data_IF_392186286388
#
_entry.id   IF_392186286388
#
_cell.length_a   1.000
_cell.length_b   1.000
_cell.length_c   1.000
_cell.angle_alpha   90.00
_cell.angle_beta   90.00
_cell.angle_gamma   90.00
#
_symmetry.space_group_name_H-M   'P 1'
#
loop_
_entity.id
_entity.type
_entity.pdbx_description
1 polymer ?
#
# COMPACT_ATOMS: atom_id res chain seq x y z
N UNK A 1 -39.08 55.23 -0.75
CA UNK A 1 -38.88 54.20 -1.71
C UNK A 1 -38.92 52.87 -1.36
N UNK A 2 -39.88 51.78 -1.73
CA UNK A 2 -40.26 50.57 -1.81
C UNK A 2 -39.86 49.82 -1.02
N UNK A 3 -41.27 49.55 0.01
CA UNK A 3 -42.18 48.03 0.05
C UNK A 3 -41.60 47.48 1.55
N UNK A 4 -41.89 47.06 2.22
CA UNK A 4 -43.44 46.39 2.79
C UNK A 4 -43.68 44.82 2.58
N UNK A 5 -43.95 44.16 3.20
CA UNK A 5 -44.42 42.92 3.33
C UNK A 5 -44.12 41.27 3.81
N UNK A 6 -43.98 41.04 4.92
CA UNK A 6 -44.95 39.92 6.01
C UNK A 6 -44.96 38.82 5.87
N UNK A 7 -44.56 37.21 6.57
CA UNK A 7 -45.76 36.98 8.01
C UNK A 7 -44.87 36.30 8.40
N UNK A 8 -44.82 36.54 9.56
CA UNK A 8 -45.31 35.49 10.59
C UNK A 8 -45.93 33.61 10.20
N UNK A 9 -45.51 33.19 11.08
CA UNK A 9 -46.71 32.31 11.78
C UNK A 9 -46.39 30.99 12.76
N UNK A 10 -46.24 31.21 14.04
CA UNK A 10 -46.90 30.33 15.12
C UNK A 10 -46.68 29.39 15.20
N UNK A 11 -46.61 28.09 16.05
CA UNK A 11 -47.19 28.83 17.18
C UNK A 11 -46.25 27.28 18.35
N UNK A 12 -46.42 28.14 19.58
CA UNK A 12 -47.52 27.64 20.80
C UNK A 12 -47.85 26.51 21.50
N UNK A 13 -47.38 25.79 23.07
CA UNK A 13 -48.23 25.44 23.85
C UNK A 13 -48.07 24.05 23.88
N UNK A 14 -48.27 23.22 24.79
CA UNK A 14 -48.20 23.61 26.57
C UNK A 14 -48.34 22.07 27.29
N UNK A 15 -47.97 22.39 28.50
CA UNK A 15 -48.97 21.47 29.33
C UNK A 15 -49.76 20.55 29.60
N UNK A 16 -49.26 19.01 30.21
CA UNK A 16 -49.79 18.77 30.83
C UNK A 16 -49.17 18.61 32.48
N UNK A 17 -49.48 19.78 33.21
CA UNK A 17 -48.75 19.44 34.68
C UNK A 17 -49.89 18.08 35.77
N UNK A 18 -48.96 17.27 36.46
CA UNK A 18 -49.66 17.77 37.89
C UNK A 18 -48.63 16.85 38.77
N UNK A 19 -48.00 17.40 39.82
CA UNK A 19 -47.06 17.18 40.30
C UNK A 19 -46.92 16.28 41.55
N UNK A 20 -46.38 15.19 42.20
CA UNK A 20 -46.84 14.34 42.79
C UNK A 20 -45.07 14.16 43.56
N UNK A 21 -44.98 14.62 44.62
CA UNK A 21 -43.56 14.77 45.78
C UNK A 21 -43.65 13.40 46.36
N UNK A 22 -42.66 12.37 46.21
CA UNK A 22 -41.73 11.33 46.49
C UNK A 22 -40.60 11.12 46.31
N UNK A 23 -39.60 11.46 47.41
CA UNK A 23 -38.54 10.63 47.93
C UNK A 23 -37.31 10.63 47.02
N UNK A 24 -36.75 10.89 47.39
CA UNK A 24 -34.92 10.67 47.54
C UNK A 24 -34.53 9.33 46.59
N UNK A 25 -34.04 9.22 45.52
CA UNK A 25 -33.32 8.32 45.05
C UNK A 25 -31.46 8.26 44.85
N UNK A 26 -30.52 9.04 45.30
CA UNK A 26 -29.66 9.13 44.82
C UNK A 26 -29.27 8.44 43.87
N UNK A 27 -29.42 8.26 43.01
CA UNK A 27 -28.22 7.62 41.86
C UNK A 27 -26.92 8.68 40.88
N UNK A 28 -25.98 8.97 41.56
CA UNK A 28 -24.99 9.44 40.77
C UNK A 28 -24.75 9.31 39.03
N UNK A 29 -25.66 9.28 38.30
CA UNK A 29 -24.66 9.65 37.17
C UNK A 29 -24.56 11.05 36.67
N UNK A 30 -23.48 11.57 36.95
CA UNK A 30 -22.79 12.18 36.01
C UNK A 30 -22.68 11.81 34.37
N UNK A 31 -23.65 12.28 33.42
CA UNK A 31 -23.70 12.25 32.12
C UNK A 31 -22.13 13.21 32.00
N UNK A 32 -20.98 12.23 32.10
CA UNK A 32 -20.19 12.52 31.13
C UNK A 32 -20.77 12.52 29.62
N UNK A 33 -20.90 13.80 28.82
CA UNK A 33 -20.91 14.25 27.55
C UNK A 33 -19.66 13.33 26.92
N UNK A 34 -20.02 12.34 26.25
CA UNK A 34 -19.15 11.71 25.49
C UNK A 34 -19.34 12.84 24.19
N UNK A 35 -18.34 13.62 23.89
CA UNK A 35 -18.13 14.48 22.57
C UNK A 35 -18.24 12.73 21.39
N UNK A 36 -18.64 12.59 21.04
CA UNK A 36 -19.03 11.48 19.46
C UNK A 36 -17.84 11.99 18.87
N UNK A 37 -16.72 11.57 19.01
CA UNK A 37 -15.34 11.92 17.81
C UNK A 37 -16.39 10.90 16.98
N UNK A 38 -16.26 11.60 15.66
CA UNK A 38 -16.50 11.52 14.44
C UNK A 38 -15.91 10.00 13.71
N UNK A 39 -16.28 9.54 13.55
CA UNK A 39 -15.53 7.97 13.20
C UNK A 39 -14.91 8.77 11.80
N UNK A 40 -13.62 8.83 11.93
CA UNK A 40 -12.68 9.31 11.73
C UNK A 40 -12.13 8.21 10.51
N UNK A 41 -12.95 8.04 8.91
CA UNK A 41 -12.12 7.21 7.95
C UNK A 41 -11.09 7.15 8.07
N UNK A 42 -10.26 6.88 8.84
CA UNK A 42 -8.65 6.70 8.60
C UNK A 42 -8.09 5.38 8.17
N UNK A 43 -7.83 5.61 6.66
CA UNK A 43 -7.23 4.63 6.02
C UNK A 43 -6.04 4.57 6.43
N UNK A 44 -5.37 3.41 6.50
CA UNK A 44 -3.56 3.21 6.56
C UNK A 44 -3.23 4.37 5.60
N UNK A 45 -1.96 5.17 5.93
CA UNK A 45 -1.51 5.94 4.78
C UNK A 45 0.38 5.56 4.61
N UNK A 46 0.72 6.18 3.99
CA UNK A 46 2.36 6.15 4.29
C UNK A 46 2.68 7.34 4.31
N UNK A 47 3.27 8.20 5.32
CA UNK A 47 4.14 9.54 5.36
C UNK A 47 5.03 9.50 5.08
N UNK A 48 5.92 10.29 4.07
CA UNK A 48 7.17 10.81 4.14
C UNK A 48 7.98 11.56 5.15
N UNK A 49 8.82 11.23 5.68
CA UNK A 49 9.55 11.75 7.04
C UNK A 49 10.05 13.04 6.58
N UNK A 50 10.36 14.01 7.46
CA UNK A 50 10.84 15.19 7.26
C UNK A 50 12.43 14.82 6.46
N UNK A 51 13.03 15.56 5.61
CA UNK A 51 14.27 15.28 5.22
C UNK A 51 14.43 14.27 3.93
N UNK A 52 13.12 13.09 3.74
CA UNK A 52 13.06 12.36 3.08
C UNK A 52 12.66 13.03 1.14
N UNK A 53 13.76 13.70 0.63
CA UNK A 53 13.43 14.21 -0.46
C UNK A 53 13.87 13.68 -2.27
N UNK A 54 13.04 14.23 -3.09
CA UNK A 54 12.95 13.82 -4.25
C UNK A 54 14.30 13.82 -4.74
N UNK A 55 15.18 14.80 -4.26
CA UNK A 55 16.75 14.83 -4.54
C UNK A 55 17.23 13.75 -4.08
N UNK A 56 16.72 13.34 -3.21
CA UNK A 56 18.17 12.55 -2.36
C UNK A 56 17.73 11.26 -2.48
N UNK A 57 16.31 10.75 -3.46
CA UNK A 57 16.05 9.60 -3.73
C UNK A 57 16.59 9.81 -5.22
N UNK A 58 17.01 10.35 -6.10
CA UNK A 58 17.56 10.45 -7.43
C UNK A 58 18.67 10.32 -7.27
N UNK A 59 19.63 10.80 -6.04
CA UNK A 59 21.08 11.19 -6.31
C UNK A 59 21.42 9.51 -5.79
N UNK A 60 20.34 8.86 -4.74
CA UNK A 60 21.38 7.61 -4.47
C UNK A 60 21.07 6.63 -5.37
N UNK A 61 19.97 6.71 -6.59
CA UNK A 61 19.46 5.84 -7.78
C UNK A 61 20.27 6.16 -8.58
N UNK A 62 21.03 7.22 -8.77
CA UNK A 62 21.70 7.71 -9.93
C UNK A 62 23.08 7.58 -9.59
N UNK A 63 23.71 7.03 -8.22
CA UNK A 63 25.14 6.72 -7.74
C UNK A 63 25.89 8.30 -7.82
N UNK A 64 25.04 9.42 -7.57
CA UNK A 64 25.40 10.98 -7.51
C UNK A 64 25.29 11.67 -5.73
N UNK A 65 24.85 10.84 -4.91
CA UNK A 65 24.49 10.93 -3.22
C UNK A 65 25.49 11.23 -2.83
N UNK A 66 26.05 12.41 -1.72
CA UNK A 66 27.45 12.86 -1.51
C UNK A 66 26.79 11.66 -0.03
N UNK A 67 28.01 11.16 0.66
CA UNK A 67 28.32 10.86 2.01
C UNK A 67 27.01 11.41 3.12
N UNK A 68 27.43 12.63 3.25
CA UNK A 68 26.30 13.71 3.99
C UNK A 68 24.82 13.26 3.64
N UNK A 69 24.13 13.53 2.62
CA UNK A 69 22.73 13.46 2.13
C UNK A 69 22.93 11.98 2.36
N UNK A 70 23.53 10.93 2.31
CA UNK A 70 23.63 9.61 2.04
C UNK A 70 22.93 9.38 4.13
N UNK A 71 23.82 9.30 4.50
CA UNK A 71 23.43 9.80 6.17
C UNK A 71 22.07 10.20 6.27
N UNK A 72 21.92 11.70 5.94
CA UNK A 72 20.51 12.00 6.18
C UNK A 72 19.74 11.79 5.42
N UNK A 73 19.48 10.80 4.40
CA UNK A 73 18.28 9.86 3.57
C UNK A 73 18.04 8.55 4.72
N UNK A 74 19.44 7.98 5.19
CA UNK A 74 19.12 6.85 6.22
C UNK A 74 18.07 7.16 7.24
N UNK A 75 18.85 8.22 8.15
CA UNK A 75 18.19 9.17 9.30
C UNK A 75 16.40 9.24 8.60
N UNK A 76 16.09 9.93 7.94
CA UNK A 76 14.94 9.68 7.60
C UNK A 76 14.09 8.59 7.12
N UNK A 77 14.99 7.15 6.52
CA UNK A 77 14.39 6.54 6.38
C UNK A 77 14.33 5.37 7.88
N UNK A 78 14.88 5.31 8.20
CA UNK A 78 14.69 5.15 9.96
C UNK A 78 14.00 5.68 10.39
N UNK A 79 13.43 7.00 10.63
CA UNK A 79 11.83 7.69 11.04
C UNK A 79 10.96 7.37 10.32
N UNK A 80 11.18 6.97 8.82
CA UNK A 80 10.28 6.67 8.30
C UNK A 80 9.47 5.34 8.73
N UNK A 81 10.08 4.44 9.03
CA UNK A 81 10.13 3.07 9.05
C UNK A 81 9.42 3.50 11.14
N UNK A 82 9.45 4.26 11.76
CA UNK A 82 9.30 4.11 13.08
C UNK A 82 7.93 5.11 13.39
N UNK A 83 7.88 5.93 12.42
CA UNK A 83 6.43 6.93 12.77
C UNK A 83 5.37 6.85 11.87
N UNK A 84 5.20 5.38 11.03
CA UNK A 84 4.49 4.59 9.95
C UNK A 84 3.98 3.70 10.62
N UNK A 85 2.54 3.54 11.49
CA UNK A 85 1.96 2.40 11.98
C UNK A 85 0.85 2.09 10.79
N UNK A 86 0.48 0.53 11.15
CA UNK A 86 -0.16 -0.28 10.50
C UNK A 86 -1.44 0.56 11.76
N UNK A 87 -2.61 0.37 10.67
CA UNK A 87 -4.13 0.90 11.23
C UNK A 87 -5.26 0.15 10.50
N UNK A 88 -5.90 -0.85 10.91
CA UNK A 88 -7.46 -1.56 10.05
C UNK A 88 -7.84 -1.60 11.38
N UNK A 89 -9.68 -0.96 11.27
CA UNK A 89 -10.74 -1.36 12.27
C UNK A 89 -11.78 -1.57 11.54
N UNK A 90 -11.40 -2.50 10.43
CA UNK A 90 -12.36 -3.47 10.20
C UNK A 90 -12.47 -4.78 10.71
N UNK A 91 -13.46 -4.86 11.60
CA UNK A 91 -13.99 -6.11 12.25
C UNK A 91 -13.57 -7.53 11.18
N UNK A 92 -14.27 -7.27 9.99
CA UNK A 92 -14.20 -8.69 9.04
C UNK A 92 -12.79 -8.50 8.73
N UNK A 93 -12.02 -8.04 8.77
CA UNK A 93 -10.66 -8.15 8.40
C UNK A 93 -9.88 -9.49 8.45
N UNK A 94 -10.15 -8.99 10.34
CA UNK A 94 -9.36 -9.92 11.50
C UNK A 94 -9.68 -11.56 11.18
N UNK A 95 -11.29 -11.60 10.44
CA UNK A 95 -11.56 -13.37 10.65
C UNK A 95 -11.88 -13.63 8.99
N UNK A 96 -11.88 -13.20 8.22
CA UNK A 96 -11.48 -13.14 6.55
C UNK A 96 -10.58 -13.68 6.13
N UNK A 97 -10.58 -15.07 5.96
CA UNK A 97 -9.55 -15.69 5.98
C UNK A 97 -8.97 -15.90 4.28
N UNK A 98 -7.89 -15.19 3.98
CA UNK A 98 -7.32 -15.85 2.47
C UNK A 98 -6.30 -16.52 2.22
N UNK A 99 -6.57 -17.33 1.06
CA UNK A 99 -5.47 -18.15 0.83
C UNK A 99 -4.23 -17.28 -0.65
N UNK A 100 -3.12 -16.35 -0.24
CA UNK A 100 -2.52 -15.94 -0.65
C UNK A 100 -2.68 -16.06 -2.08
N UNK A 101 -1.83 -17.74 -2.61
CA UNK A 101 -1.93 -18.10 -3.73
C UNK A 101 -3.11 -18.96 -4.61
N UNK A 102 -4.28 -18.55 -4.14
CA UNK A 102 -5.71 -18.89 -4.38
C UNK A 102 -6.88 -17.91 -3.80
N UNK A 103 -6.55 -16.63 -3.91
CA UNK A 103 -7.65 -16.11 -3.81
C UNK A 103 -8.83 -15.48 -4.45
N UNK A 104 -9.65 -15.06 -4.15
CA UNK A 104 -10.93 -15.26 -4.89
C UNK A 104 -10.93 -13.73 -5.70
N UNK A 105 -11.48 -13.44 -6.86
CA UNK A 105 -11.25 -12.28 -7.55
C UNK A 105 -11.63 -10.78 -6.16
N UNK A 106 -12.64 -10.69 -5.56
CA UNK A 106 -13.38 -10.06 -4.37
C UNK A 106 -11.54 -9.84 -3.23
N UNK A 107 -11.13 -10.70 -3.27
CA UNK A 107 -10.20 -10.81 -2.69
C UNK A 107 -8.78 -10.22 -2.93
N UNK A 108 -8.56 -10.63 -4.39
CA UNK A 108 -7.41 -9.92 -5.23
C UNK A 108 -7.91 -8.48 -5.67
N UNK A 109 -9.16 -7.91 -5.73
CA UNK A 109 -9.63 -6.39 -5.91
C UNK A 109 -8.68 -5.75 -4.79
N UNK A 110 -9.65 -6.21 -3.32
CA UNK A 110 -9.28 -5.44 -2.17
C UNK A 110 -7.81 -5.88 -1.60
N UNK A 111 -6.98 -6.46 -1.79
CA UNK A 111 -5.15 -6.74 -1.52
C UNK A 111 -4.51 -5.25 -2.24
N UNK A 112 -5.11 -5.57 -3.95
CA UNK A 112 -4.79 -4.47 -5.10
C UNK A 112 -4.57 -2.93 -4.55
N UNK A 113 -6.22 -3.03 -4.02
CA UNK A 113 -6.91 -1.14 -3.38
C UNK A 113 -6.18 -1.06 -2.78
N UNK A 114 -5.90 -1.46 -1.57
CA UNK A 114 -5.25 -1.32 -0.37
C UNK A 114 -3.55 -1.59 -0.80
N UNK A 115 -2.95 -2.47 -1.37
CA UNK A 115 -1.27 -2.44 -1.95
C UNK A 115 -1.19 -0.80 -2.49
N UNK A 116 -2.26 0.06 -3.50
CA UNK A 116 -1.83 0.84 -4.28
C UNK A 116 -2.96 2.10 -3.44
N UNK A 117 -3.05 1.99 -2.72
CA UNK A 117 -3.24 3.51 -1.52
C UNK A 117 -2.39 3.59 -0.87
N UNK A 118 -1.75 2.95 -0.65
CA UNK A 118 -0.26 2.90 0.23
C UNK A 118 1.08 3.50 -0.37
N UNK A 119 0.77 3.04 -2.07
CA UNK A 119 1.77 3.73 -3.24
C UNK A 119 1.32 5.19 -2.93
N UNK A 120 0.48 5.55 -3.88
CA UNK A 120 -0.38 6.43 -4.00
C UNK A 120 -0.35 7.55 -2.63
N UNK A 121 -0.61 7.78 -1.45
CA UNK A 121 -0.19 8.33 -0.40
C UNK A 121 1.48 8.73 -0.44
N UNK A 122 2.13 7.76 -0.12
CA UNK A 122 3.45 8.21 -0.96
C UNK A 122 3.71 9.22 -1.75
N UNK A 123 3.34 8.83 -3.10
CA UNK A 123 3.30 9.17 -4.17
C UNK A 123 2.80 10.72 -4.95
N UNK A 124 1.92 11.02 -3.97
CA UNK A 124 0.97 12.63 -3.46
C UNK A 124 2.08 13.68 -3.07
N UNK A 125 2.50 13.17 -1.64
CA UNK A 125 3.73 13.67 -0.86
C UNK A 125 4.78 14.10 -1.90
N UNK A 126 4.91 13.57 -2.99
CA UNK A 126 6.13 13.95 -3.96
C UNK A 126 5.84 14.67 -5.22
N UNK A 127 4.29 15.08 -4.94
CA UNK A 127 3.89 15.92 -6.70
C UNK A 127 3.68 14.61 -7.63
N UNK A 128 3.34 13.54 -7.49
CA UNK A 128 3.37 12.71 -8.36
C UNK A 128 1.94 12.25 -8.68
N UNK A 129 2.03 11.95 -10.26
CA UNK A 129 0.33 11.70 -10.34
C UNK A 129 0.40 9.70 -9.87
N UNK A 130 -0.93 9.91 -9.52
CA UNK A 130 -1.29 8.64 -9.19
C UNK A 130 -1.00 7.49 -10.18
N UNK A 131 -0.42 6.11 -9.49
CA UNK A 131 -0.63 5.15 -10.29
C UNK A 131 -2.26 4.58 -10.30
N UNK A 132 -2.63 3.79 -11.22
CA UNK A 132 -4.02 3.22 -11.45
C UNK A 132 -4.14 1.56 -11.55
N UNK A 133 -5.32 1.68 -10.56
CA UNK A 133 -5.23 -0.63 -10.59
C UNK A 133 -5.81 -0.53 -12.17
N UNK A 134 -6.01 -1.56 -12.86
CA UNK A 134 -6.07 -2.07 -13.52
C UNK A 134 -5.73 -3.99 -14.32
N UNK A 135 -7.08 -4.21 -14.41
CA UNK A 135 -6.95 -5.48 -14.48
C UNK A 135 -5.93 -5.98 -15.31
N UNK A 136 -5.53 -5.77 -16.58
CA UNK A 136 -4.60 -6.13 -17.05
C UNK A 136 -3.49 -5.93 -16.39
N UNK A 137 -3.10 -5.35 -15.48
CA UNK A 137 -1.98 -5.20 -15.07
C UNK A 137 -1.72 -6.64 -13.90
N UNK A 138 -3.39 -6.62 -13.00
CA UNK A 138 -3.88 -7.57 -11.96
C UNK A 138 -3.33 -9.03 -13.03
N UNK A 139 -3.98 -9.04 -13.92
CA UNK A 139 -3.29 -10.30 -14.92
C UNK A 139 -2.38 -10.58 -15.36
N UNK A 140 -1.48 -9.85 -15.55
CA UNK A 140 0.04 -9.38 -15.66
C UNK A 140 0.79 -10.17 -14.82
N UNK A 141 0.42 -9.53 -13.55
CA UNK A 141 1.00 -9.64 -12.42
C UNK A 141 0.90 -11.66 -11.25
N UNK A 142 -0.73 -11.97 -11.87
CA UNK A 142 -0.66 -13.07 -12.10
C UNK A 142 0.12 -14.45 -12.85
N UNK A 143 0.35 -13.68 -13.92
CA UNK A 143 1.00 -14.73 -15.00
C UNK A 143 2.50 -14.79 -14.10
N UNK A 144 3.43 -13.11 -13.79
CA UNK A 144 4.27 -13.30 -13.41
C UNK A 144 4.34 -14.37 -11.95
N UNK A 145 3.60 -14.39 -11.23
CA UNK A 145 3.62 -15.25 -9.78
C UNK A 145 3.10 -16.72 -10.49
N UNK A 146 2.70 -17.13 -11.51
CA UNK A 146 2.57 -18.55 -12.32
C UNK A 146 3.97 -18.94 -12.27
N UNK A 147 5.13 -17.76 -13.06
CA UNK A 147 5.99 -18.06 -13.96
C UNK A 147 6.86 -18.57 -12.34
N UNK A 148 7.14 -17.31 -11.54
CA UNK A 148 8.20 -17.95 -10.46
C UNK A 148 7.20 -18.88 -9.35
N UNK A 149 6.38 -19.67 -9.64
CA UNK A 149 6.01 -21.19 -8.94
C UNK A 149 5.98 -21.93 -9.88
N UNK A 150 6.33 -21.78 -11.14
CA UNK A 150 6.69 -23.07 -12.30
C UNK A 150 7.44 -23.40 -11.95
N UNK A 151 8.61 -22.10 -11.49
CA UNK A 151 9.74 -22.50 -11.89
C UNK A 151 10.90 -22.47 -10.86
N UNK A 152 10.04 -23.04 -9.78
CA UNK A 152 10.30 -22.43 -8.16
C UNK A 152 11.64 -21.66 -7.92
N UNK A 153 10.78 -20.53 -8.25
CA UNK A 153 11.74 -19.14 -7.69
C UNK A 153 10.66 -18.29 -6.52
N UNK A 154 11.75 -17.24 -6.14
CA UNK A 154 11.26 -16.72 -4.86
C UNK A 154 12.24 -15.41 -4.79
N UNK A 155 11.84 -14.14 -3.97
CA UNK A 155 12.43 -13.36 -3.32
C UNK A 155 13.71 -13.55 -2.84
N UNK A 156 13.86 -14.84 -2.34
CA UNK A 156 14.60 -15.34 -1.39
C UNK A 156 16.36 -15.83 -2.08
N UNK A 157 15.82 -16.09 -3.54
CA UNK A 157 16.62 -15.62 -4.83
C UNK A 157 17.98 -14.70 -4.87
N UNK A 158 18.62 -14.27 -5.34
CA UNK A 158 19.94 -13.92 -5.47
C UNK A 158 19.43 -12.25 -6.26
N UNK A 159 18.45 -12.71 -7.33
CA UNK A 159 17.84 -11.62 -8.42
C UNK A 159 16.60 -11.96 -8.52
N UNK A 160 15.81 -10.94 -9.23
CA UNK A 160 14.36 -11.06 -9.39
C UNK A 160 14.63 -12.20 -10.58
N UNK A 161 13.40 -13.11 -11.01
CA UNK A 161 13.13 -13.96 -12.45
C UNK A 161 13.05 -13.53 -12.95
N UNK A 162 14.17 -12.52 -14.14
CA UNK A 162 13.79 -12.10 -15.38
C UNK A 162 13.34 -12.65 -16.22
N UNK A 163 13.78 -13.66 -16.83
CA UNK A 163 13.29 -14.59 -17.49
C UNK A 163 11.90 -14.89 -17.50
N UNK A 164 11.29 -15.31 -16.31
CA UNK A 164 10.00 -15.57 -16.12
C UNK A 164 9.19 -14.27 -16.19
N UNK A 165 9.54 -12.90 -15.72
CA UNK A 165 8.82 -11.40 -16.15
C UNK A 165 8.70 -11.24 -17.51
N UNK A 166 9.84 -11.84 -18.29
CA UNK A 166 9.76 -11.42 -20.00
C UNK A 166 8.96 -12.02 -20.49
N UNK A 167 8.64 -13.47 -20.13
CA UNK A 167 7.96 -14.21 -20.84
C UNK A 167 6.35 -13.85 -20.54
N UNK A 168 6.05 -13.72 -19.06
CA UNK A 168 4.80 -13.39 -18.60
C UNK A 168 4.30 -11.69 -19.21
N UNK A 169 5.39 -10.83 -19.64
CA UNK A 169 5.28 -9.15 -20.27
C UNK A 169 4.66 -10.05 -21.44
N UNK A 170 5.20 -10.38 -22.32
CA UNK A 170 5.21 -10.60 -23.86
C UNK A 170 3.60 -11.34 -24.03
N UNK A 171 2.97 -12.36 -23.33
CA UNK A 171 2.14 -13.06 -22.88
C UNK A 171 0.79 -12.03 -22.22
N UNK A 172 1.38 -10.97 -21.73
CA UNK A 172 0.27 -9.68 -21.56
C UNK A 172 0.41 -9.09 -22.75
N UNK A 173 0.87 -9.14 -23.52
CA UNK A 173 1.03 -7.80 -24.89
C UNK A 173 1.67 -6.61 -24.47
N UNK A 174 2.67 -7.24 -23.59
CA UNK A 174 4.04 -6.18 -22.76
C UNK A 174 5.01 -6.13 -23.73
N UNK A 175 6.07 -5.23 -23.68
CA UNK A 175 7.95 -5.19 -24.39
C UNK A 175 8.26 -6.24 -23.84
N UNK A 176 8.95 -7.09 -24.61
CA UNK A 176 10.26 -7.73 -23.49
C UNK A 176 11.29 -6.75 -23.18
N UNK A 177 11.48 -6.34 -21.73
CA UNK A 177 12.17 -5.15 -21.57
C UNK A 177 12.81 -5.70 -19.96
N UNK A 178 13.11 -6.78 -19.97
CA UNK A 178 13.85 -7.60 -19.14
C UNK A 178 12.83 -6.99 -18.10
N UNK A 179 13.70 -6.76 -16.22
CA UNK A 179 13.24 -5.94 -15.02
C UNK A 179 13.07 -4.67 -15.32
N UNK A 180 12.16 -3.73 -15.75
CA UNK A 180 11.00 -2.26 -15.38
C UNK A 180 10.00 -2.79 -14.79
N UNK A 181 9.33 -3.93 -14.40
CA UNK A 181 7.82 -4.22 -14.40
C UNK A 181 7.96 -4.33 -12.45
N UNK A 182 8.62 -5.22 -12.11
CA UNK A 182 7.89 -5.78 -11.36
C UNK A 182 9.39 -4.99 -9.54
N UNK A 183 8.31 -4.64 -8.87
CA UNK A 183 8.86 -4.43 -7.22
C UNK A 183 8.71 -5.69 -6.24
N UNK A 184 9.35 -6.35 -5.84
CA UNK A 184 9.39 -8.12 -5.02
C UNK A 184 9.96 -7.68 -3.31
N UNK A 185 8.61 -8.92 -3.09
CA UNK A 185 8.94 -8.46 -1.54
C UNK A 185 8.72 -10.06 -1.32
N UNK A 186 9.11 -10.49 0.30
CA UNK A 186 8.91 -12.03 0.78
C UNK A 186 7.50 -11.72 1.85
N UNK A 187 6.12 -12.60 2.19
CA UNK A 187 5.67 -12.38 3.60
C UNK A 187 6.16 -13.05 4.56
N UNK A 188 6.48 -13.06 5.51
CA UNK A 188 6.46 -12.84 7.15
C UNK A 188 6.99 -14.86 7.24
N UNK A 189 8.14 -15.18 7.27
CA UNK A 189 7.62 -16.66 7.66
C UNK A 189 7.79 -16.91 9.37
N UNK A 190 7.09 -17.25 9.81
CA UNK A 190 6.61 -17.14 11.66
C UNK A 190 5.87 -18.70 11.97
N UNK A 191 5.64 -18.84 13.36
CA UNK A 191 5.02 -19.95 13.48
C UNK A 191 3.50 -19.69 13.53
N UNK A 192 2.99 -18.54 13.32
CA UNK A 192 2.00 -18.11 12.96
C UNK A 192 1.64 -17.57 11.19
N UNK A 193 2.48 -17.40 10.87
CA UNK A 193 2.38 -17.12 9.45
C UNK A 193 3.62 -18.79 8.68
N UNK A 194 2.82 -19.69 8.72
CA UNK A 194 4.49 -20.81 8.18
C UNK A 194 3.36 -21.32 6.66
N UNK A 195 2.61 -20.14 6.06
CA UNK A 195 2.15 -20.90 5.00
C UNK A 195 1.57 -19.95 3.86
N UNK A 196 0.24 -20.43 2.86
CA UNK A 196 -0.21 -19.48 2.32
C UNK A 196 -1.35 -18.79 2.70
N UNK A 197 -2.14 -19.17 3.79
CA UNK A 197 -3.58 -19.24 4.53
C UNK A 197 -3.58 -18.29 5.78
N UNK A 198 -3.65 -17.05 5.81
CA UNK A 198 -3.61 -15.86 7.11
C UNK A 198 -5.27 -15.10 6.89
N UNK A 199 -5.44 -14.03 7.96
CA UNK A 199 -6.47 -13.03 7.87
C UNK A 199 -6.15 -11.89 7.00
N UNK A 200 -7.18 -11.90 6.15
CA UNK A 200 -7.13 -10.25 5.50
C UNK A 200 -6.12 -9.19 5.88
N UNK A 201 -6.46 -8.58 7.64
CA UNK A 201 -5.95 -7.88 8.80
C UNK A 201 -4.31 -7.91 9.09
N UNK A 202 -4.35 -9.78 8.50
CA UNK A 202 -2.33 -9.99 8.78
C UNK A 202 -2.26 -9.73 7.49
N UNK A 203 -2.83 -9.75 6.25
CA UNK A 203 -2.03 -9.39 4.82
C UNK A 203 -2.13 -8.26 5.22
N UNK A 204 -2.91 -7.59 5.19
CA UNK A 204 -2.72 -6.22 4.95
C UNK A 204 -1.73 -5.17 6.01
N UNK A 205 -0.95 -5.87 6.94
CA UNK A 205 -0.26 -5.50 7.76
C UNK A 205 0.98 -5.67 7.37
N UNK A 206 0.88 -7.30 6.37
CA UNK A 206 2.19 -7.47 5.88
C UNK A 206 2.88 -7.08 4.40
N UNK A 207 1.57 -6.08 3.85
CA UNK A 207 1.62 -5.69 2.65
C UNK A 207 1.94 -3.91 2.92
N UNK A 208 1.68 -3.97 3.94
CA UNK A 208 2.14 -2.44 4.39
C UNK A 208 3.44 -2.13 4.74
N UNK A 209 4.04 -3.40 5.78
CA UNK A 209 4.72 -3.46 5.84
C UNK A 209 6.36 -3.50 4.99
N UNK A 210 5.49 -4.58 3.74
CA UNK A 210 6.31 -4.56 2.57
C UNK A 210 6.47 -3.00 1.63
N UNK A 211 5.39 -2.19 1.26
CA UNK A 211 5.86 -1.15 0.95
C UNK A 211 6.66 -0.35 1.87
N UNK A 212 6.27 -0.30 3.31
CA UNK A 212 7.07 0.66 4.24
C UNK A 212 8.86 0.39 3.87
N UNK A 213 9.32 -1.04 3.83
CA UNK A 213 10.79 -1.48 3.45
C UNK A 213 11.04 -1.22 2.20
N UNK A 214 10.08 -1.17 1.13
CA UNK A 214 10.63 -0.78 -0.28
C UNK A 214 10.93 0.97 -0.45
N UNK A 215 9.71 1.82 0.73
CA UNK A 215 10.17 3.18 0.27
C UNK A 215 11.20 3.44 1.25
N UNK A 216 11.49 3.08 2.40
CA UNK A 216 12.38 3.04 3.63
C UNK A 216 13.93 2.44 3.33
N UNK A 217 14.68 2.39 2.22
CA UNK A 217 15.53 1.64 2.24
C UNK A 217 15.74 0.64 2.15
N UNK A 218 14.95 -0.08 1.28
CA UNK A 218 15.30 -1.69 1.27
C UNK A 218 15.23 -2.65 2.50
N UNK A 219 14.92 -1.87 3.84
CA UNK A 219 15.05 -2.27 4.84
C UNK A 219 14.65 -4.24 5.34
N UNK A 220 16.07 -4.69 5.29
CA UNK A 220 15.51 -5.64 5.86
C UNK A 220 15.71 -6.09 7.35
N UNK A 221 14.90 -7.04 8.16
CA UNK A 221 15.11 -7.23 9.84
C UNK A 221 13.58 -7.21 10.48
N UNK A 222 13.93 -6.91 11.64
CA UNK A 222 12.32 -6.72 12.36
C UNK A 222 12.65 -5.11 13.07
N UNK A 223 11.65 -4.30 13.80
CA UNK A 223 11.60 -3.29 14.81
C UNK A 223 12.74 -3.10 15.33
N UNK A 224 12.86 -4.35 15.80
CA UNK A 224 14.49 -3.63 17.04
C UNK A 224 15.65 -3.55 16.16
N UNK A 225 15.43 -3.78 14.72
CA UNK A 225 16.93 -3.31 14.21
C UNK A 225 16.23 -1.82 13.51
N UNK A 226 15.45 -0.95 13.60
CA UNK A 226 15.08 0.23 12.83
C UNK A 226 16.06 1.42 13.34
N UNK A 227 17.27 1.22 14.05
CA UNK A 227 18.03 2.19 14.41
C UNK A 227 19.47 1.75 13.97
N UNK A 228 19.64 0.44 13.37
CA UNK A 228 20.52 0.01 13.15
C UNK A 228 20.80 0.27 11.24
N UNK A 229 21.87 1.21 10.91
CA UNK A 229 22.23 1.96 9.34
C UNK A 229 22.26 0.85 8.23
N UNK A 230 22.92 -0.14 8.88
CA UNK A 230 23.14 -1.64 8.47
C UNK A 230 22.22 -2.17 7.53
N UNK A 231 20.54 -2.13 8.50
CA UNK A 231 19.87 -2.70 7.39
C UNK A 231 19.12 -2.07 6.41
N UNK A 232 19.94 -0.83 5.78
CA UNK A 232 18.79 0.14 5.01
C UNK A 232 19.90 -0.13 3.51
N UNK A 233 19.62 -0.81 3.16
CA UNK A 233 20.60 -1.64 2.02
C UNK A 233 20.51 -0.56 0.55
N UNK A 234 18.99 -0.41 0.11
CA UNK A 234 18.97 -0.01 -1.20
C UNK A 234 17.74 1.32 -1.44
N UNK A 235 17.73 2.31 -2.83
CA UNK A 235 16.35 2.85 -2.94
C UNK A 235 15.74 2.45 -4.27
N UNK A 236 16.46 1.74 -5.02
CA UNK A 236 15.95 1.21 -6.48
C UNK A 236 14.42 1.14 -6.33
N UNK A 237 13.78 0.51 -5.27
CA UNK A 237 12.25 0.11 -5.04
C UNK A 237 11.43 1.45 -4.92
N UNK A 238 12.13 2.13 -3.67
CA UNK A 238 11.43 3.62 -3.80
C UNK A 238 11.66 4.69 -5.23
N UNK A 239 12.47 4.43 -5.54
CA UNK A 239 13.24 4.86 -6.97
C UNK A 239 11.86 4.79 -7.69
N UNK A 240 11.86 3.42 -7.68
CA UNK A 240 10.19 3.34 -8.99
C UNK A 240 9.27 3.47 -8.40
N UNK A 241 8.64 3.06 -7.67
CA UNK A 241 7.59 3.32 -6.70
C UNK A 241 7.21 4.93 -6.53
N UNK A 242 7.58 5.46 -6.81
CA UNK A 242 7.85 6.97 -6.55
C UNK A 242 8.22 8.24 -7.71
N UNK A 243 8.39 7.23 -8.98
CA UNK A 243 9.02 7.71 -9.88
C UNK A 243 10.07 8.47 -9.83
N UNK A 244 11.27 8.12 -9.06
CA UNK A 244 12.03 8.71 -8.52
C UNK A 244 13.63 8.22 -8.86
N UNK A 245 13.88 7.15 -9.75
CA UNK A 245 14.74 6.14 -10.38
C UNK A 245 15.67 6.47 -11.37
N UNK A 246 15.43 7.60 -11.94
CA UNK A 246 16.05 7.75 -13.04
C UNK A 246 16.25 10.11 -13.37
N UNK A 247 17.49 10.15 -13.23
CA UNK A 247 17.63 11.40 -13.65
C UNK A 247 17.56 11.89 -15.46
N UNK A 248 17.42 11.19 -16.05
CA UNK A 248 17.27 10.80 -17.36
C UNK A 248 15.97 10.97 -17.70
N UNK A 249 15.18 11.26 -16.64
CA UNK A 249 13.65 11.52 -17.02
C UNK A 249 12.82 9.88 -17.88
N UNK A 250 13.90 9.05 -17.27
CA UNK A 250 12.92 7.77 -17.72
C UNK A 250 11.89 7.58 -17.01
N UNK A 251 11.53 8.13 -16.07
CA UNK A 251 10.26 7.42 -15.19
C UNK A 251 8.76 7.72 -15.84
N UNK A 252 8.08 6.65 -15.45
CA UNK A 252 6.85 7.31 -16.43
C UNK A 252 5.81 8.21 -15.12
N UNK A 253 5.23 9.05 -15.74
CA UNK A 253 4.41 10.00 -14.65
C UNK A 253 3.44 9.16 -14.07
N UNK A 254 2.71 8.33 -14.31
CA UNK A 254 2.04 7.26 -13.69
C UNK A 254 1.99 5.64 -14.48
N UNK A 255 1.58 4.66 -13.78
CA UNK A 255 1.87 3.36 -14.06
C UNK A 255 0.28 2.44 -13.87
N UNK A 256 0.37 1.52 -14.45
CA UNK A 256 -1.14 0.54 -14.30
C UNK A 256 -0.72 -0.53 -13.33
N UNK A 257 -1.36 -0.80 -12.39
CA UNK A 257 -0.68 -1.29 -10.87
C UNK A 257 -1.59 -2.57 -10.90
N UNK A 258 -0.82 -3.96 -10.35
CA UNK A 258 -1.39 -5.10 -10.11
C UNK A 258 -0.58 -5.93 -9.11
N UNK A 259 -0.78 -6.46 -7.90
CA UNK A 259 0.05 -7.41 -6.97
C UNK A 259 -0.86 -8.52 -7.26
N UNK A 260 0.14 -9.82 -6.76
CA UNK A 260 0.02 -11.08 -6.83
C UNK A 260 0.84 -11.57 -5.99
N UNK A 261 1.17 -13.19 -5.40
CA UNK A 261 1.79 -14.06 -4.77
C UNK A 261 2.10 -14.78 -5.46
N UNK A 262 3.27 -15.42 -5.07
CA UNK A 262 3.71 -17.04 -5.41
C UNK A 262 4.03 -17.82 -4.70
N UNK A 263 4.14 -18.89 -4.54
CA UNK A 263 4.57 -19.85 -3.41
C UNK A 263 5.36 -20.62 -4.25
N UNK A 264 6.66 -21.00 -3.39
CA UNK A 264 7.53 -21.87 -4.01
C UNK A 264 6.99 -23.36 -3.90
N UNK A 265 7.00 -24.33 -4.73
CA UNK A 265 6.66 -25.43 -4.84
C UNK A 265 7.81 -26.73 -3.75
N UNK A 266 8.84 -26.32 -3.79
CA UNK A 266 9.92 -26.78 -2.79
C UNK A 266 9.70 -26.55 -1.27
N UNK A 267 9.09 -25.27 -1.08
CA UNK A 267 8.97 -24.72 0.63
C UNK A 267 7.52 -24.26 0.30
N UNK A 268 6.45 -24.47 0.76
CA UNK A 268 5.22 -23.63 0.84
C UNK A 268 5.01 -23.03 1.91
N UNK A 269 5.87 -22.29 2.60
CA UNK A 269 5.95 -21.28 4.02
C UNK A 269 6.49 -19.93 2.94
N UNK A 270 6.87 -20.11 1.66
CA UNK A 270 7.89 -19.10 1.36
C UNK A 270 7.31 -18.55 0.42
N UNK A 271 6.42 -17.27 1.04
CA UNK A 271 5.73 -16.64 -0.56
C UNK A 271 6.04 -15.17 -0.76
N UNK A 272 6.16 -15.12 -2.10
CA UNK A 272 6.89 -13.88 -2.45
C UNK A 272 5.39 -13.27 -2.91
N UNK A 273 5.54 -11.42 -2.88
CA UNK A 273 4.88 -11.00 -3.34
C UNK A 273 5.55 -9.69 -4.57
N UNK A 274 4.63 -9.89 -5.45
CA UNK A 274 5.06 -9.06 -6.87
C UNK A 274 4.24 -7.25 -7.02
N UNK A 275 4.81 -6.96 -6.80
CA UNK A 275 3.84 -4.88 -6.84
C UNK A 275 4.48 -5.13 -8.45
N UNK A 276 3.82 -5.41 -8.85
CA UNK A 276 3.66 -4.96 -11.10
C UNK A 276 3.59 -3.30 -11.55
N UNK A 277 4.21 -2.52 -11.88
CA UNK A 277 4.32 -1.55 -12.83
C UNK A 277 3.78 -1.11 -13.55
N UNK A 278 3.18 -1.35 -14.62
CA UNK A 278 2.93 -0.93 -16.39
C UNK A 278 3.17 0.20 -16.90
N UNK A 279 4.37 0.87 -17.09
CA UNK A 279 3.98 2.19 -17.81
C UNK A 279 3.91 1.95 -19.43
N UNK A 280 3.22 2.92 -20.09
CA UNK A 280 2.29 3.10 -21.09
C UNK A 280 3.52 2.46 -22.58
N UNK A 281 4.41 3.55 -22.27
CA UNK A 281 5.30 3.19 -23.15
C UNK A 281 5.82 1.76 -23.48
N UNK A 282 5.76 0.67 -22.21
CA UNK A 282 6.05 -0.84 -22.47
C UNK A 282 4.81 -1.87 -22.81
N UNK A 283 3.74 -1.20 -23.20
CA UNK A 283 2.76 -1.83 -23.89
C UNK A 283 2.79 -2.21 -25.49
N UNK A 284 3.12 -3.20 -25.68
CA UNK A 284 3.08 -3.81 -27.34
C UNK A 284 1.98 -3.57 -27.79
N UNK A 285 1.04 -4.28 -27.55
CA UNK A 285 -0.77 -4.59 -27.47
C UNK A 285 -2.02 -4.09 -26.67
N UNK A 286 -2.32 -3.31 -27.06
CA UNK A 286 -3.39 -2.99 -26.63
C UNK A 286 -4.70 -3.26 -26.92
N UNK A 287 -4.50 -4.70 -27.52
CA UNK A 287 -5.48 -5.46 -27.46
C UNK A 287 -5.44 -6.53 -26.24
N UNK A 288 -4.49 -7.35 -26.19
CA UNK A 288 -4.11 -7.81 -25.51
C UNK A 288 -4.30 -6.93 -23.54
N UNK A 289 -2.98 -6.33 -23.69
CA UNK A 289 -3.27 -4.88 -22.36
C UNK A 289 -4.44 -3.73 -22.66
N UNK A 290 -5.16 -3.94 -21.68
CA UNK A 290 -6.58 -3.15 -22.10
C UNK A 290 -6.55 -1.75 -20.99
N UNK A 291 -5.82 -1.39 -21.56
CA UNK A 291 -5.01 0.57 -20.72
C UNK A 291 -6.84 1.30 -20.45
N UNK A 292 -7.82 0.92 -20.55
CA UNK A 292 -9.46 1.45 -20.39
C UNK A 292 -9.67 0.35 -19.13
N UNK A 293 -9.63 -0.61 -18.96
CA UNK A 293 -9.40 -1.50 -17.89
C UNK A 293 -9.58 -1.31 -16.47
N UNK A 294 -9.57 0.21 -15.95
CA UNK A 294 -9.75 0.12 -15.10
C UNK A 294 -10.50 0.23 -13.65
N UNK A 295 -10.13 0.14 -12.53
CA UNK A 295 -11.34 -0.29 -11.43
C UNK A 295 -10.40 0.69 -10.08
#
# INVERSE_FOLDING_TARGET
>A
MKNVKLLSKISIAALLTVGGVATVNQVNNSVKTETVHAATTEQTRITLPAGYTARRILNVNNNRISNADKRALVQASQQGMKQNTFYDNNAKDKTTMVNTTNMTWSQKVEINRYALSLINSARSQMGKKAWVLNTSAMAFADRVAKEYTNNNKSDWDADHYVPGITRAAVASGLKNAGQVYEDESGLPITSQFNGSVRSMYALKEQIYFNVKQMLFGGFYGSMTNFNDASHYTEWQHAGDLLGLRSLRGADAPTKYFGLSFSGLKTNKSRISVHFMGVADRYIANRRVFNTKANI
#
